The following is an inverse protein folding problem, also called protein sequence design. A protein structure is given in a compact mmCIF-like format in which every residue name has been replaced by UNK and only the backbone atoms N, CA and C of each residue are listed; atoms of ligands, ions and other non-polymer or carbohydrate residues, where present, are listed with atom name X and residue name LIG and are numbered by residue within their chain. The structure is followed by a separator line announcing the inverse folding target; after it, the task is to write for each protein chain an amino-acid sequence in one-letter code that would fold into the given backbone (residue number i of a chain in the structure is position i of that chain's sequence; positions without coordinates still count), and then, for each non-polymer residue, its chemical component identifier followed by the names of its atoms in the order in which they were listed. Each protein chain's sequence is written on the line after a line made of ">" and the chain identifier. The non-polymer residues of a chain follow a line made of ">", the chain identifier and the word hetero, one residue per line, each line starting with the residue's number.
data_IF_400197083976
#
_entry.id   IF_400197083976
#
_cell.length_a   1.000
_cell.length_b   1.000
_cell.length_c   1.000
_cell.angle_alpha   90.00
_cell.angle_beta   90.00
_cell.angle_gamma   90.00
#
_symmetry.space_group_name_H-M   'P 1'
#
loop_
_entity.id
_entity.type
_entity.pdbx_description
1 polymer ?
#
# COMPACT_ATOMS: atom_id res chain seq x y z
N UNK A 1 3.69 -14.22 4.39
CA UNK A 1 2.95 -12.87 4.10
C UNK A 1 1.98 -13.21 3.89
N UNK A 2 -0.04 -13.11 4.47
CA UNK A 2 -1.07 -13.57 4.08
C UNK A 2 -1.81 -12.28 4.08
N UNK A 3 -2.50 -12.37 2.99
CA UNK A 3 -3.58 -11.47 2.66
C UNK A 3 -4.92 -12.02 3.22
N UNK A 4 -5.77 -10.96 3.48
CA UNK A 4 -6.88 -11.44 3.71
C UNK A 4 -7.86 -10.57 3.72
N UNK A 5 -8.63 -10.28 2.21
CA UNK A 5 -9.49 -8.76 1.23
C UNK A 5 -8.27 -7.53 1.67
N UNK A 6 -8.62 -6.57 2.72
CA UNK A 6 -7.46 -5.24 3.66
C UNK A 6 -6.85 -5.80 4.68
N UNK A 7 -7.04 -7.00 5.10
CA UNK A 7 -6.05 -7.17 6.13
C UNK A 7 -4.81 -7.75 5.63
N UNK A 8 -3.40 -7.32 5.92
CA UNK A 8 -1.91 -7.69 5.86
C UNK A 8 -1.47 -8.27 7.00
N UNK A 9 -0.90 -9.28 6.99
CA UNK A 9 -0.29 -10.43 8.19
C UNK A 9 1.26 -10.70 7.90
N UNK A 10 2.43 -9.88 8.29
CA UNK A 10 3.58 -10.52 8.15
C UNK A 10 4.20 -10.86 9.21
N UNK A 11 5.68 -11.41 9.61
CA UNK A 11 6.20 -11.51 10.58
C UNK A 11 7.40 -10.39 10.77
N UNK A 12 7.64 -9.77 11.91
CA UNK A 12 8.82 -8.37 12.06
C UNK A 12 9.73 -8.89 11.02
N UNK A 13 10.17 -7.94 10.01
CA UNK A 13 11.12 -8.17 9.11
C UNK A 13 11.11 -8.69 7.66
N UNK A 14 9.48 -9.57 7.58
CA UNK A 14 8.93 -9.70 6.30
C UNK A 14 9.06 -8.74 5.45
N UNK A 15 9.68 -9.11 3.96
CA UNK A 15 8.44 -7.84 3.16
C UNK A 15 7.34 -7.90 2.61
N UNK A 16 6.77 -7.02 2.57
CA UNK A 16 5.39 -6.98 1.48
C UNK A 16 5.58 -6.91 0.38
N UNK A 17 5.34 -8.35 -0.59
CA UNK A 17 5.19 -8.34 -2.11
C UNK A 17 3.63 -8.54 -2.12
N UNK A 18 3.17 -7.96 -3.11
CA UNK A 18 1.70 -7.67 -3.93
C UNK A 18 1.50 -6.87 -4.90
N UNK A 19 0.86 -7.32 -5.51
CA UNK A 19 0.13 -6.24 -6.84
C UNK A 19 -0.99 -5.92 -6.26
N UNK A 20 -1.06 -4.89 -7.07
CA UNK A 20 -2.16 -3.74 -6.64
C UNK A 20 -3.01 -3.35 -8.44
N UNK A 21 -4.35 -3.73 -7.82
CA UNK A 21 -5.81 -3.56 -8.31
C UNK A 21 -6.81 -2.70 -8.07
N UNK A 22 -6.54 -1.42 -9.07
CA UNK A 22 -7.29 -0.48 -9.19
C UNK A 22 -8.31 -0.46 -10.73
N UNK A 23 -9.25 -0.81 -10.18
CA UNK A 23 -10.87 -0.60 -11.39
C UNK A 23 -10.96 0.74 -11.56
N UNK A 24 -11.79 1.45 -12.76
CA UNK A 24 -12.61 2.49 -12.71
C UNK A 24 -13.81 2.15 -12.53
N UNK A 25 -14.82 2.70 -13.06
CA UNK A 25 -16.48 2.36 -12.73
C UNK A 25 -16.82 1.45 -13.75
N UNK A 26 -16.31 1.52 -14.97
CA UNK A 26 -16.23 0.84 -16.26
C UNK A 26 -15.52 -0.75 -16.26
N UNK A 27 -14.67 -0.94 -15.57
CA UNK A 27 -14.25 -1.95 -15.36
C UNK A 27 -12.60 -1.96 -15.71
N UNK A 28 -12.02 -0.53 -16.20
CA UNK A 28 -11.11 -1.03 -16.63
C UNK A 28 -10.28 -0.54 -15.35
N UNK A 29 -8.67 -1.15 -15.40
CA UNK A 29 -7.85 -1.25 -14.66
C UNK A 29 -7.34 0.63 -14.99
N UNK A 30 -6.91 0.71 -13.55
CA UNK A 30 -6.03 1.99 -13.66
C UNK A 30 -4.60 1.46 -13.76
N UNK A 31 -4.12 2.51 -14.57
CA UNK A 31 -2.19 2.18 -14.91
C UNK A 31 -1.98 3.18 -14.80
N UNK A 32 -1.14 4.22 -13.54
CA UNK A 32 -0.57 5.31 -13.91
C UNK A 32 0.04 5.78 -14.52
N UNK A 33 -0.02 7.03 -15.25
CA UNK A 33 0.61 7.48 -16.60
C UNK A 33 1.98 8.38 -16.05
N UNK A 34 2.48 9.59 -16.84
CA UNK A 34 3.78 9.87 -16.36
C UNK A 34 3.14 10.77 -15.73
N UNK A 35 2.35 11.67 -15.86
CA UNK A 35 2.56 12.54 -14.71
C UNK A 35 1.01 12.11 -13.32
N UNK A 36 0.81 11.11 -13.32
CA UNK A 36 -0.03 10.44 -12.26
C UNK A 36 0.96 10.16 -10.93
N UNK A 37 0.87 10.02 -9.92
CA UNK A 37 1.40 9.22 -9.27
C UNK A 37 0.54 8.32 -8.31
N UNK A 38 1.49 6.97 -7.94
CA UNK A 38 0.56 6.08 -6.90
C UNK A 38 1.81 5.65 -5.59
N UNK A 39 1.27 5.82 -4.74
CA UNK A 39 1.90 5.57 -3.19
C UNK A 39 1.26 4.36 -2.49
N UNK A 40 1.86 3.86 -2.47
CA UNK A 40 1.59 2.87 -1.13
C UNK A 40 2.11 3.43 0.42
N UNK A 41 1.43 3.44 0.98
CA UNK A 41 1.76 4.37 2.35
C UNK A 41 1.67 3.36 3.83
N UNK A 42 2.25 3.29 4.49
CA UNK A 42 1.95 2.34 5.66
C UNK A 42 2.09 4.09 6.87
N UNK A 43 0.92 3.86 7.81
CA UNK A 43 0.93 4.98 9.01
C UNK A 43 0.32 4.36 10.73
N UNK A 44 0.70 5.29 11.22
CA UNK A 44 -0.12 4.96 12.63
C UNK A 44 -0.28 5.99 13.43
N UNK A 45 -1.91 5.90 13.67
CA UNK A 45 -1.57 7.55 14.18
C UNK A 45 -1.57 8.58 13.68
N UNK A 46 -2.15 8.90 12.40
CA UNK A 46 -2.50 9.87 11.57
C UNK A 46 -0.44 10.23 11.33
N UNK A 47 0.37 9.45 11.68
CA UNK A 47 1.97 9.37 11.28
C UNK A 47 2.56 8.41 10.04
N UNK A 48 2.57 8.97 8.82
CA UNK A 48 2.95 8.34 7.72
C UNK A 48 4.82 7.80 8.09
N UNK A 49 4.75 6.49 8.41
CA UNK A 49 5.88 5.88 8.57
C UNK A 49 6.75 5.46 7.26
N UNK A 50 6.15 5.02 6.36
CA UNK A 50 6.69 4.42 4.99
C UNK A 50 5.95 4.63 3.68
N UNK A 51 6.54 5.09 2.84
CA UNK A 51 5.93 5.72 1.53
C UNK A 51 6.74 5.49 0.16
N UNK A 52 6.07 4.21 -0.22
CA UNK A 52 6.87 3.44 -1.39
C UNK A 52 5.73 3.99 -2.63
N UNK A 53 6.81 4.56 -3.98
CA UNK A 53 6.48 4.90 -5.04
C UNK A 53 5.75 3.62 -5.58
N UNK A 54 4.86 3.26 -6.77
CA UNK A 54 4.53 2.55 -7.39
C UNK A 54 3.91 2.74 -8.79
N UNK A 55 4.65 2.19 -9.44
CA UNK A 55 5.17 2.50 -11.15
C UNK A 55 4.01 1.85 -11.98
N UNK A 56 4.19 1.89 -12.98
CA UNK A 56 3.53 1.30 -14.36
C UNK A 56 3.36 -0.57 -14.21
N UNK A 57 4.33 -0.76 -13.09
CA UNK A 57 3.85 -2.75 -13.12
C UNK A 57 3.07 -2.80 -12.07
N UNK A 58 2.35 -1.94 -11.58
CA UNK A 58 1.14 -2.31 -9.73
C UNK A 58 2.19 -2.71 -9.42
N UNK A 59 3.24 -3.09 -9.30
CA UNK A 59 3.49 -4.15 -7.68
C UNK A 59 4.49 -2.94 -6.38
N UNK A 60 3.96 -3.50 -5.66
CA UNK A 60 4.22 -3.40 -4.31
C UNK A 60 5.54 -3.71 -3.53
N UNK A 61 6.84 -3.62 -3.88
CA UNK A 61 8.07 -4.19 -2.59
C UNK A 61 7.74 -3.32 -1.53
N UNK A 62 7.88 -3.72 0.08
CA UNK A 62 8.32 -2.94 0.71
C UNK A 62 8.96 -3.83 1.82
N UNK A 63 9.84 -2.91 2.28
CA UNK A 63 10.73 -3.48 3.31
C UNK A 63 10.15 -2.93 4.28
N UNK A 64 10.22 -4.18 5.39
CA UNK A 64 9.06 -3.12 7.02
C UNK A 64 10.69 -3.69 8.00
N UNK A 65 11.63 -3.66 7.99
CA UNK A 65 12.24 -3.80 8.46
C UNK A 65 12.61 -2.76 10.05
N UNK A 66 12.21 -1.64 9.69
CA UNK A 66 12.14 -0.47 10.53
C UNK A 66 10.42 -0.77 11.32
N UNK A 67 9.82 -1.39 11.22
CA UNK A 67 8.42 -1.56 11.94
C UNK A 67 8.51 -2.42 13.09
N UNK A 68 7.90 -2.04 14.16
CA UNK A 68 8.08 -3.09 15.34
C UNK A 68 6.73 -3.81 14.91
N UNK A 69 6.72 -4.73 15.96
CA UNK A 69 5.60 -5.44 16.31
C UNK A 69 4.21 -4.97 16.91
N UNK A 70 3.34 -5.30 16.01
CA UNK A 70 2.11 -4.54 16.23
C UNK A 70 0.79 -4.19 14.78
N UNK A 71 -0.25 -3.17 15.43
CA UNK A 71 -0.96 -3.00 14.17
C UNK A 71 -1.12 -1.33 13.56
N UNK A 72 -0.83 -1.97 12.71
CA UNK A 72 -0.62 -0.33 11.69
C UNK A 72 -1.59 -0.06 10.45
N UNK A 73 -1.78 0.96 9.98
CA UNK A 73 -2.73 0.92 8.84
C UNK A 73 -2.02 1.08 7.12
N UNK A 74 -2.43 0.55 6.27
CA UNK A 74 -1.84 1.12 4.83
C UNK A 74 -2.97 1.60 3.91
N UNK A 75 -2.67 2.19 3.00
CA UNK A 75 -2.96 2.93 1.92
C UNK A 75 -2.65 3.05 0.76
N UNK A 76 -3.45 2.89 -0.04
CA UNK A 76 -2.80 2.97 -1.78
C UNK A 76 -3.48 4.87 -1.89
N UNK A 77 -2.21 5.72 -2.18
CA UNK A 77 -2.82 6.95 -2.23
C UNK A 77 -2.87 7.20 -4.42
N UNK A 78 -3.63 7.70 -4.70
CA UNK A 78 -3.72 8.21 -6.27
C UNK A 78 -3.88 9.72 -6.71
N UNK A 79 -2.48 10.04 -7.34
CA UNK A 79 -3.10 11.77 -7.65
C UNK A 79 -2.56 12.00 -8.87
N UNK A 80 -3.82 12.02 -9.63
CA UNK A 80 -4.26 12.63 -11.12
C UNK A 80 -4.31 14.02 -11.41
N UNK A 81 -3.38 14.78 -11.65
CA UNK A 81 -4.01 16.45 -12.19
C UNK A 81 -3.94 17.01 -10.84
N UNK A 82 -3.00 16.38 -9.70
CA UNK A 82 -3.33 17.32 -8.24
C UNK A 82 -4.75 16.66 -7.60
N UNK A 83 -5.84 16.18 -8.33
CA UNK A 83 -6.75 15.07 -7.62
C UNK A 83 -6.28 14.11 -7.04
N UNK A 84 -6.36 14.00 -5.26
CA UNK A 84 -5.73 12.90 -4.78
C UNK A 84 -7.06 12.35 -4.04
N UNK A 85 -7.41 10.60 -4.29
CA UNK A 85 -8.07 9.77 -3.37
C UNK A 85 -6.83 8.50 -3.01
N UNK A 86 -7.85 7.88 -2.80
CA UNK A 86 -7.26 6.73 -1.76
C UNK A 86 -8.72 5.60 -1.54
N UNK A 87 -7.71 4.90 -3.07
CA UNK A 87 -9.15 3.75 -3.58
C UNK A 87 -8.86 2.50 -2.70
N UNK A 88 -7.71 2.53 -2.43
CA UNK A 88 -7.33 1.29 -1.44
C UNK A 88 -6.72 1.61 0.11
N UNK A 89 -7.32 0.59 1.04
CA UNK A 89 -7.07 1.07 2.12
C UNK A 89 -6.94 -0.70 3.17
N UNK A 90 -6.51 -0.54 4.18
CA UNK A 90 -6.58 -1.49 5.14
C UNK A 90 -5.52 -1.48 6.57
N UNK A 91 -5.34 -2.69 7.00
CA UNK A 91 -4.79 -3.02 8.12
C UNK A 91 -3.76 -3.69 7.91
N UNK A 92 -2.75 -3.27 8.76
CA UNK A 92 -1.31 -4.12 8.67
C UNK A 92 -1.09 -4.63 9.77
N UNK A 93 -0.80 -6.21 10.21
CA UNK A 93 -0.63 -6.78 11.42
C UNK A 93 0.65 -7.18 11.18
N UNK A 94 1.80 -6.95 12.17
CA UNK A 94 3.38 -7.22 12.18
C UNK A 94 3.19 -8.03 13.73
N UNK A 95 3.72 -9.38 13.42
CA UNK A 95 3.58 -10.27 14.47
C UNK A 95 5.35 -10.59 15.12
N UNK A 96 5.67 -10.97 16.31
CA UNK A 96 7.00 -10.95 16.39
C UNK A 96 6.78 -12.62 16.07
N UNK A 97 8.39 -13.16 16.13
CA UNK A 97 8.53 -14.66 15.40
C UNK A 97 8.31 -15.46 17.10
#
# INVERSE_FOLDING_TARGET
>A
MEIKRDHIFINQGDTIYTDILIKYKNGQVFVPGKDDSLEFIIHKDSKELIKIPIDESLKVICQTDELSVGVYNWMVRVDVNGIKETPLKGILQVKGD
#
